data_IF_413612110114
#
_entry.id   IF_413612110114
#
_cell.length_a   1.000
_cell.length_b   1.000
_cell.length_c   1.000
_cell.angle_alpha   90.00
_cell.angle_beta   90.00
_cell.angle_gamma   90.00
#
_symmetry.space_group_name_H-M   'P 1'
#
loop_
_entity.id
_entity.type
_entity.pdbx_description
1 polymer ?
#
# COMPACT_ATOMS: atom_id res chain seq x y z
N UNK A 1 4.11 65.89 28.97
CA UNK A 1 3.70 65.48 27.36
C UNK A 1 3.89 64.28 27.39
N UNK A 2 2.93 63.35 27.22
CA UNK A 2 2.71 62.05 26.80
C UNK A 2 2.48 61.58 25.66
N UNK A 3 3.57 61.22 24.91
CA UNK A 3 3.66 60.41 23.43
C UNK A 3 2.96 59.21 23.34
N UNK A 4 1.55 58.97 23.13
CA UNK A 4 0.79 58.12 22.82
C UNK A 4 1.40 57.23 21.39
N UNK A 5 2.36 56.63 22.04
CA UNK A 5 2.41 55.00 20.74
C UNK A 5 1.30 54.29 20.16
N UNK A 6 1.19 54.72 18.98
CA UNK A 6 0.00 54.27 18.22
C UNK A 6 -0.05 52.28 17.60
N UNK A 7 -0.23 51.46 17.85
CA UNK A 7 -0.16 50.18 17.41
C UNK A 7 -0.32 50.09 16.05
N UNK A 8 1.17 49.40 16.06
CA UNK A 8 1.13 48.67 14.24
C UNK A 8 0.50 47.82 13.65
N UNK A 9 -0.64 48.31 13.43
CA UNK A 9 -1.71 47.37 12.68
C UNK A 9 -1.27 46.26 11.48
N UNK A 10 -1.13 44.63 11.90
CA UNK A 10 -0.87 43.72 11.42
C UNK A 10 -1.67 43.69 10.28
N UNK A 11 -0.50 43.84 9.14
CA UNK A 11 -1.14 44.18 7.64
C UNK A 11 -1.15 41.85 7.70
N UNK A 12 -2.81 41.88 7.88
CA UNK A 12 -3.00 40.78 6.96
C UNK A 12 -2.61 40.79 5.55
N UNK A 13 -2.16 39.72 5.55
CA UNK A 13 -1.54 39.28 4.08
C UNK A 13 -3.02 39.14 3.40
N UNK A 14 -3.46 39.44 2.20
CA UNK A 14 -4.16 39.17 0.95
C UNK A 14 -4.06 37.94 0.68
N UNK A 15 -5.29 36.81 0.77
CA UNK A 15 -5.04 35.72 0.19
C UNK A 15 -4.54 36.21 -1.19
N UNK A 16 -3.39 34.95 -1.39
CA UNK A 16 -2.74 35.43 -3.10
C UNK A 16 -3.27 34.63 -3.96
N UNK A 17 -3.86 35.00 -4.88
CA UNK A 17 -4.63 34.43 -5.96
C UNK A 17 -3.97 33.59 -6.23
N UNK A 18 -4.48 32.26 -6.67
CA UNK A 18 -4.42 30.67 -6.74
C UNK A 18 -3.72 31.12 -8.45
N UNK A 19 -2.48 30.40 -8.44
CA UNK A 19 -2.00 30.64 -10.06
C UNK A 19 -2.71 29.69 -10.96
N UNK A 20 -2.98 30.42 -12.42
CA UNK A 20 -4.31 29.52 -13.20
C UNK A 20 -3.97 28.55 -13.94
N UNK A 21 -2.42 28.17 -14.12
CA UNK A 21 -1.68 27.07 -14.20
C UNK A 21 -0.03 26.89 -13.94
N UNK A 22 0.40 25.94 -13.40
CA UNK A 22 1.56 25.51 -13.30
C UNK A 22 2.46 24.65 -14.28
N UNK A 23 3.30 24.87 -15.12
CA UNK A 23 3.35 24.76 -16.41
C UNK A 23 2.32 24.29 -17.57
N UNK A 24 2.42 23.62 -18.37
CA UNK A 24 1.26 23.23 -18.73
C UNK A 24 -0.09 22.39 -18.55
N UNK A 25 -0.23 22.37 -17.02
CA UNK A 25 -1.06 21.70 -15.93
C UNK A 25 -2.43 22.67 -15.66
N UNK A 26 -3.82 23.18 -15.46
CA UNK A 26 -4.43 23.67 -15.29
C UNK A 26 -4.53 23.52 -14.01
N UNK A 27 -4.98 24.68 -13.18
CA UNK A 27 -4.67 24.80 -11.29
C UNK A 27 -6.13 24.36 -11.11
N UNK A 28 -6.85 23.70 -10.23
CA UNK A 28 -8.21 23.28 -10.20
C UNK A 28 -8.12 24.03 -8.72
N UNK A 29 -7.01 24.11 -7.70
CA UNK A 29 -6.92 24.36 -5.83
C UNK A 29 -6.48 23.73 -5.76
N UNK A 30 -6.46 24.48 -4.79
CA UNK A 30 -4.83 24.05 -3.57
C UNK A 30 -5.16 22.72 -2.58
N UNK A 31 -4.21 21.46 -2.35
CA UNK A 31 -4.58 20.44 -1.73
C UNK A 31 -4.14 20.73 0.15
N UNK A 32 -2.74 21.17 -0.04
CA UNK A 32 -2.50 21.91 0.94
C UNK A 32 -0.85 22.61 1.02
N UNK A 33 -0.59 23.51 2.22
CA UNK A 33 0.62 23.89 1.97
C UNK A 33 1.24 23.47 3.61
N UNK A 34 2.72 22.94 3.18
CA UNK A 34 3.95 22.61 3.82
C UNK A 34 4.92 23.65 4.18
N UNK A 35 5.48 23.79 4.93
CA UNK A 35 6.85 24.80 5.42
C UNK A 35 7.60 24.68 4.24
N UNK A 36 7.59 23.87 3.10
CA UNK A 36 8.59 23.80 1.99
C UNK A 36 8.27 23.78 1.02
N UNK A 37 6.57 23.32 0.66
CA UNK A 37 5.98 23.24 -0.67
C UNK A 37 4.74 23.74 -0.24
N UNK A 38 3.88 23.99 -1.49
CA UNK A 38 2.38 24.00 -1.79
C UNK A 38 1.97 22.68 -2.61
N UNK A 39 1.18 22.28 -2.47
CA UNK A 39 0.06 20.91 -3.35
C UNK A 39 -0.93 21.90 -4.19
N UNK A 40 -0.73 21.53 -5.40
CA UNK A 40 -2.07 21.88 -5.85
C UNK A 40 -2.35 20.49 -6.53
N UNK A 41 -4.06 20.76 -6.69
CA UNK A 41 -4.67 20.02 -7.49
C UNK A 41 -4.80 20.99 -9.05
N UNK A 42 -4.09 19.65 -9.80
CA UNK A 42 -4.40 20.58 -11.44
C UNK A 42 -4.70 19.66 -12.12
N UNK A 43 -5.44 19.99 -13.69
CA UNK A 43 -5.88 19.04 -14.51
C UNK A 43 -4.72 19.03 -15.70
N UNK A 44 -4.16 17.51 -16.11
CA UNK A 44 -3.53 17.13 -17.47
C UNK A 44 -4.97 16.71 -18.67
N UNK A 45 -4.71 18.05 -19.25
CA UNK A 45 -5.32 18.45 -20.28
C UNK A 45 -4.98 16.69 -21.48
N UNK A 46 -3.94 17.15 -21.63
CA UNK A 46 -3.39 16.11 -22.73
C UNK A 46 -3.64 14.99 -22.29
N UNK A 47 -3.73 13.99 -21.04
CA UNK A 47 -3.83 12.33 -20.56
C UNK A 47 -5.27 12.56 -19.86
N UNK A 48 -5.94 13.75 -20.01
CA UNK A 48 -7.36 13.54 -19.73
C UNK A 48 -7.47 13.59 -18.11
N UNK A 49 -6.72 13.42 -17.22
CA UNK A 49 -6.31 13.07 -15.59
C UNK A 49 -6.12 14.08 -14.79
N UNK A 50 -6.78 14.23 -13.23
CA UNK A 50 -6.03 15.45 -12.26
C UNK A 50 -4.87 14.35 -11.78
N UNK A 51 -3.95 15.59 -11.52
CA UNK A 51 -3.15 15.20 -11.15
C UNK A 51 -2.48 16.23 -9.67
N UNK A 52 -1.73 15.82 -8.61
CA UNK A 52 -1.37 16.24 -7.87
C UNK A 52 0.08 17.36 -7.70
N UNK A 53 0.76 18.40 -7.97
CA UNK A 53 1.95 19.23 -8.45
C UNK A 53 2.48 19.69 -7.23
N UNK A 54 3.05 19.18 -7.07
CA UNK A 54 4.08 19.62 -5.69
C UNK A 54 5.17 20.77 -5.82
N UNK A 55 4.83 21.99 -5.92
CA UNK A 55 5.68 23.34 -5.97
C UNK A 55 6.41 23.37 -4.75
N UNK A 56 7.72 23.63 -4.94
CA UNK A 56 8.78 23.74 -4.09
C UNK A 56 8.89 25.27 -3.44
N UNK A 57 8.55 25.74 -2.15
CA UNK A 57 8.49 26.92 -2.39
C UNK A 57 10.14 27.38 -1.75
N UNK A 58 10.88 28.06 -1.90
CA UNK A 58 11.76 28.69 -1.45
C UNK A 58 11.41 29.78 -0.32
N UNK A 59 12.24 29.25 1.03
CA UNK A 59 11.66 29.72 2.17
C UNK A 59 12.32 31.19 2.38
N UNK A 60 11.54 32.37 2.93
CA UNK A 60 11.94 33.66 2.79
C UNK A 60 13.48 34.04 2.76
N UNK A 61 13.88 32.95 4.00
CA UNK A 61 15.78 33.27 4.32
C UNK A 61 16.18 32.75 2.77
N UNK A 62 16.01 31.35 2.48
CA UNK A 62 16.56 31.68 1.12
C UNK A 62 16.91 32.73 -0.10
N UNK A 63 15.86 33.67 -0.06
CA UNK A 63 15.23 34.85 -0.64
C UNK A 63 16.35 35.72 -0.25
N UNK A 64 16.54 35.61 0.95
CA UNK A 64 18.06 36.85 1.50
C UNK A 64 19.08 36.55 1.55
N UNK A 65 18.99 35.19 0.37
CA UNK A 65 20.93 34.87 -0.15
C UNK A 65 21.47 34.01 0.83
N UNK A 66 21.18 33.29 1.97
CA UNK A 66 21.61 32.23 2.43
C UNK A 66 21.53 30.85 1.45
N UNK A 67 22.61 30.79 1.23
CA UNK A 67 22.85 29.75 -0.03
C UNK A 67 23.40 27.91 0.85
N UNK A 68 23.07 27.99 1.91
CA UNK A 68 23.17 26.90 2.69
C UNK A 68 21.48 25.89 2.36
N UNK A 69 20.56 27.00 3.01
CA UNK A 69 19.13 27.01 2.59
C UNK A 69 18.72 26.63 1.20
N UNK A 70 19.05 27.03 0.17
CA UNK A 70 18.83 26.85 -1.12
C UNK A 70 19.52 25.61 -1.55
N UNK A 71 20.19 25.38 -0.96
CA UNK A 71 21.48 23.65 -1.34
C UNK A 71 20.21 23.22 -0.98
N UNK A 72 19.94 22.73 0.35
CA UNK A 72 19.36 21.78 0.81
C UNK A 72 18.06 21.26 0.53
N UNK A 73 17.59 22.59 0.05
CA UNK A 73 15.71 22.50 -0.63
C UNK A 73 15.68 21.68 -2.08
N UNK A 74 17.05 22.14 -2.57
CA UNK A 74 17.73 21.23 -3.98
C UNK A 74 17.80 19.73 -3.25
N UNK A 75 18.25 19.27 -2.34
CA UNK A 75 18.31 18.13 -2.80
C UNK A 75 17.10 17.11 -2.43
N UNK A 76 16.26 17.84 -1.77
CA UNK A 76 14.92 16.89 -1.40
C UNK A 76 14.21 16.96 -2.76
N UNK A 77 14.15 17.91 -3.54
CA UNK A 77 13.68 17.69 -4.54
C UNK A 77 14.53 16.89 -5.56
N UNK A 78 15.48 16.53 -5.61
CA UNK A 78 16.32 15.89 -5.80
C UNK A 78 16.04 14.37 -5.89
N UNK A 79 16.08 14.51 -4.62
CA UNK A 79 15.31 13.40 -4.00
C UNK A 79 13.85 12.38 -4.53
N UNK A 80 12.88 13.39 -4.84
CA UNK A 80 12.01 12.67 -4.89
C UNK A 80 12.11 12.90 -6.54
N UNK A 81 12.30 13.98 -7.49
CA UNK A 81 12.95 13.65 -8.94
C UNK A 81 13.86 12.49 -9.14
N UNK A 82 14.49 11.86 -8.24
CA UNK A 82 15.14 10.78 -8.85
C UNK A 82 14.31 9.20 -8.57
N UNK A 83 13.17 9.62 -8.24
CA UNK A 83 12.02 8.69 -8.31
C UNK A 83 11.18 8.21 -9.11
N UNK A 84 11.04 8.97 -10.09
CA UNK A 84 10.40 9.15 -10.96
C UNK A 84 10.26 7.87 -11.85
N UNK A 85 8.81 7.30 -12.28
CA UNK A 85 8.84 6.37 -12.78
C UNK A 85 9.81 5.00 -12.49
N UNK A 86 10.36 5.07 -11.15
CA UNK A 86 10.92 4.17 -10.53
C UNK A 86 10.31 3.04 -9.31
N UNK A 87 9.33 3.73 -8.53
CA UNK A 87 7.85 2.85 -7.63
C UNK A 87 7.08 2.93 -8.51
N UNK A 88 6.40 1.89 -8.61
CA UNK A 88 4.96 1.23 -9.28
C UNK A 88 4.63 0.28 -8.01
N UNK A 89 3.44 0.89 -6.84
CA UNK A 89 3.14 0.35 -6.21
C UNK A 89 1.90 0.94 -5.78
N UNK A 90 0.37 -0.06 -5.29
CA UNK A 90 -1.10 0.34 -5.45
C UNK A 90 -0.88 1.17 -4.50
N UNK A 91 -0.46 1.40 -3.21
CA UNK A 91 -0.51 1.83 -2.17
C UNK A 91 0.83 2.85 -1.69
N UNK A 92 1.48 3.12 -2.81
CA UNK A 92 2.48 4.57 -2.81
C UNK A 92 2.15 5.25 -4.07
N UNK A 93 2.46 6.57 -3.37
CA UNK A 93 1.78 7.84 -4.74
C UNK A 93 2.97 8.00 -6.06
N UNK A 94 2.57 7.32 -7.44
CA UNK A 94 2.98 7.35 -8.19
C UNK A 94 3.33 8.91 -8.69
N UNK A 95 4.92 9.21 -8.78
CA UNK A 95 5.86 10.42 -9.37
C UNK A 95 5.53 10.27 -11.07
N UNK A 96 4.55 11.10 -11.86
CA UNK A 96 4.51 11.29 -12.83
C UNK A 96 5.52 11.87 -13.90
N UNK A 97 6.17 13.08 -13.06
CA UNK A 97 7.14 13.84 -13.58
C UNK A 97 8.04 14.87 -12.66
N UNK A 98 9.12 15.13 -12.97
CA UNK A 98 9.57 16.06 -12.45
C UNK A 98 10.51 17.36 -13.25
N UNK A 99 10.33 19.07 -12.86
CA UNK A 99 10.78 19.59 -13.00
C UNK A 99 11.02 20.79 -13.13
N UNK A 100 12.60 20.85 -13.02
CA UNK A 100 13.57 21.95 -12.81
C UNK A 100 13.70 23.03 -12.99
N UNK A 101 12.72 23.64 -12.92
CA UNK A 101 12.72 25.03 -13.35
C UNK A 101 13.10 25.65 -12.38
N UNK A 102 14.35 26.41 -12.88
CA UNK A 102 14.85 27.42 -11.74
C UNK A 102 14.14 28.69 -11.35
N UNK A 103 13.12 28.96 -11.50
CA UNK A 103 12.18 30.06 -10.63
C UNK A 103 11.34 28.83 -9.53
N UNK A 104 11.02 28.04 -10.26
CA UNK A 104 9.76 27.38 -9.60
C UNK A 104 9.55 25.89 -9.99
N UNK A 105 10.57 24.90 -9.59
CA UNK A 105 10.78 23.53 -9.50
C UNK A 105 9.41 22.71 -9.27
N UNK A 106 9.05 21.75 -9.50
CA UNK A 106 7.78 21.26 -9.28
C UNK A 106 7.83 19.68 -9.68
N UNK A 107 6.70 18.65 -8.82
CA UNK A 107 6.78 17.25 -8.88
C UNK A 107 5.42 17.27 -9.68
N UNK A 108 4.89 16.48 -10.51
CA UNK A 108 4.22 15.76 -10.99
C UNK A 108 3.63 14.37 -10.46
N UNK A 109 2.79 14.60 -9.51
CA UNK A 109 2.16 12.81 -9.09
C UNK A 109 0.58 12.82 -9.07
N UNK A 110 0.73 11.10 -8.90
CA UNK A 110 -0.79 11.01 -8.70
C UNK A 110 -1.79 11.88 -7.97
N UNK A 111 -2.91 12.35 -8.10
CA UNK A 111 -3.97 12.74 -7.70
C UNK A 111 -4.78 11.70 -6.50
N UNK A 112 -4.62 11.92 -5.17
CA UNK A 112 -5.05 10.88 -4.59
C UNK A 112 -6.53 11.82 -4.04
N UNK A 113 -7.66 10.91 -3.92
CA UNK A 113 -8.86 11.86 -3.44
C UNK A 113 -9.14 11.09 -2.09
N UNK A 114 -9.37 12.21 -1.47
CA UNK A 114 -9.11 11.87 0.20
C UNK A 114 -8.29 13.11 0.92
N UNK A 115 -8.12 12.79 2.14
CA UNK A 115 -7.49 13.39 3.05
C UNK A 115 -5.89 12.30 4.13
N UNK A 116 -5.57 13.31 4.70
CA UNK A 116 -3.95 12.78 5.06
C UNK A 116 -4.77 11.54 6.53
N UNK A 117 -3.99 10.99 6.85
CA UNK A 117 -4.56 10.11 7.91
C UNK A 117 -4.44 10.76 9.77
N UNK A 118 -3.51 12.26 9.31
CA UNK A 118 -3.84 12.96 10.20
C UNK A 118 -5.15 13.37 11.08
N UNK A 119 -6.03 13.39 10.08
CA UNK A 119 -7.76 13.74 10.32
C UNK A 119 -8.28 12.68 11.39
N UNK A 120 -7.77 11.37 11.24
CA UNK A 120 -7.70 10.30 12.13
C UNK A 120 -6.86 9.97 13.40
N UNK A 121 -6.40 10.73 13.97
CA UNK A 121 -5.08 11.09 15.15
C UNK A 121 -6.02 11.54 16.26
N UNK A 122 -7.15 12.48 16.00
CA UNK A 122 -7.84 12.82 17.80
C UNK A 122 -8.89 11.66 17.99
N UNK A 123 -8.77 11.44 19.16
CA UNK A 123 -10.04 10.75 19.53
C UNK A 123 -11.38 10.86 19.22
N UNK A 124 -11.59 11.95 18.93
CA UNK A 124 -12.97 12.08 18.03
C UNK A 124 -13.77 11.53 17.03
N UNK A 125 -12.21 10.73 16.10
CA UNK A 125 -12.41 10.48 14.89
C UNK A 125 -11.71 9.78 14.51
N UNK A 126 -11.71 8.49 15.39
CA UNK A 126 -10.75 7.52 14.67
C UNK A 126 -11.40 6.40 14.60
N UNK A 127 -10.82 5.50 13.48
CA UNK A 127 -11.20 4.37 12.64
C UNK A 127 -11.52 3.28 13.41
N UNK A 128 -12.25 2.37 12.93
CA UNK A 128 -12.40 0.97 13.59
C UNK A 128 -10.59 0.65 13.57
N UNK A 129 -10.83 -0.34 14.80
CA UNK A 129 -9.24 -1.50 14.35
C UNK A 129 -9.36 -2.40 13.57
N UNK A 130 -9.97 -2.97 12.75
CA UNK A 130 -10.35 -3.59 11.59
C UNK A 130 -9.72 -2.73 10.20
N UNK A 131 -10.22 -1.50 10.27
CA UNK A 131 -9.33 -0.20 9.46
C UNK A 131 -7.97 -0.07 9.59
N UNK A 132 -7.98 0.33 10.81
CA UNK A 132 -5.99 0.39 11.53
C UNK A 132 -5.29 -0.16 11.15
N UNK A 133 -5.61 -2.02 11.25
CA UNK A 133 -5.30 -2.83 10.89
C UNK A 133 -4.69 -2.78 9.64
N UNK A 134 -5.71 -2.83 8.95
CA UNK A 134 -5.60 -3.24 7.42
C UNK A 134 -4.97 -1.87 6.49
N UNK A 135 -5.01 -0.58 6.96
CA UNK A 135 -3.73 0.37 6.68
C UNK A 135 -2.39 0.21 7.27
N UNK A 136 -2.64 -0.48 8.34
CA UNK A 136 -1.31 -0.90 8.75
C UNK A 136 -0.40 -2.03 7.99
N UNK A 137 -1.51 -2.81 7.60
CA UNK A 137 -0.64 -4.07 6.51
C UNK A 137 -0.48 -3.09 5.01
N UNK A 138 -1.33 -2.09 4.83
CA UNK A 138 -0.90 -2.08 3.21
C UNK A 138 0.11 -0.83 3.35
N UNK A 139 0.13 -0.16 4.06
CA UNK A 139 1.56 0.61 4.54
C UNK A 139 2.70 -0.49 4.54
N UNK A 140 2.61 -1.15 5.50
CA UNK A 140 3.79 -2.33 5.87
C UNK A 140 4.32 -2.94 4.14
N UNK A 141 3.15 -3.54 3.42
CA UNK A 141 3.16 -3.61 2.00
C UNK A 141 4.61 -3.07 1.01
N UNK A 142 3.59 -1.69 0.86
CA UNK A 142 3.98 -0.40 0.34
C UNK A 142 5.73 -0.30 1.04
N UNK A 143 5.66 -0.07 2.16
CA UNK A 143 7.36 0.10 2.73
C UNK A 143 8.25 -0.72 2.50
N UNK A 144 7.96 -2.54 2.34
CA UNK A 144 8.43 -3.07 2.17
C UNK A 144 8.96 -3.27 0.70
N UNK A 145 8.11 -2.91 -0.65
CA UNK A 145 8.25 -2.58 -1.81
C UNK A 145 9.18 -1.67 -1.69
N UNK A 146 9.41 -0.30 -1.04
CA UNK A 146 10.13 1.06 -1.35
C UNK A 146 11.38 -0.11 -0.52
N UNK A 147 11.97 -0.34 0.81
CA UNK A 147 12.76 -1.35 1.28
C UNK A 147 13.60 -2.01 0.09
N UNK A 148 12.89 -2.82 -0.86
CA UNK A 148 13.06 -3.66 -1.87
C UNK A 148 13.99 -2.96 -2.81
N UNK A 149 13.72 -2.17 -3.28
CA UNK A 149 14.32 -0.84 -4.14
C UNK A 149 15.88 -0.35 -3.40
N UNK A 150 15.85 -0.54 -2.05
CA UNK A 150 16.97 -0.27 -1.39
C UNK A 150 17.03 1.21 -1.04
N UNK A 151 15.79 1.73 -0.49
CA UNK A 151 15.01 2.79 -0.15
C UNK A 151 14.89 2.58 1.17
N UNK A 152 15.08 3.99 2.03
CA UNK A 152 14.53 3.90 3.45
C UNK A 152 13.46 5.59 3.10
N UNK A 153 12.27 5.98 3.81
CA UNK A 153 11.33 6.93 3.70
C UNK A 153 11.77 7.90 4.64
N UNK A 154 12.24 7.51 5.69
CA UNK A 154 12.54 7.92 7.31
C UNK A 154 11.87 9.52 7.57
N UNK A 155 10.55 9.54 6.75
CA UNK A 155 9.89 10.63 7.26
C UNK A 155 8.72 9.85 7.56
N UNK A 156 7.89 8.43 7.76
CA UNK A 156 6.51 8.20 7.56
C UNK A 156 6.25 8.62 9.30
N UNK A 157 5.17 9.43 9.25
CA UNK A 157 3.44 10.30 9.48
C UNK A 157 2.40 10.22 9.01
N UNK A 158 1.23 10.23 9.93
CA UNK A 158 0.04 10.60 9.43
C UNK A 158 -0.35 11.94 8.44
N UNK A 159 0.75 12.52 8.51
CA UNK A 159 0.90 13.59 7.16
C UNK A 159 1.16 13.12 5.77
N UNK A 160 2.06 11.99 5.79
CA UNK A 160 2.72 11.24 4.95
C UNK A 160 1.51 10.06 4.43
N UNK A 161 0.82 9.68 5.13
CA UNK A 161 0.14 8.79 4.45
C UNK A 161 -1.58 9.08 3.94
N UNK A 162 -1.97 9.34 3.07
CA UNK A 162 -3.28 9.65 1.98
C UNK A 162 -4.32 8.21 2.44
N UNK A 163 -4.98 9.07 3.40
CA UNK A 163 -6.44 7.90 3.16
C UNK A 163 -7.37 8.31 2.24
N UNK A 164 -7.37 7.31 1.34
CA UNK A 164 -8.59 7.05 -0.06
C UNK A 164 -10.27 6.95 0.19
N UNK A 165 -10.67 7.83 0.18
CA UNK A 165 -11.85 8.28 0.72
C UNK A 165 -13.05 7.91 -0.34
N UNK A 166 -14.10 6.71 -0.68
CA UNK A 166 -15.52 6.97 -1.34
C UNK A 166 -16.58 6.72 0.13
N UNK A 167 -17.28 7.53 -0.63
CA UNK A 167 -18.70 8.17 -0.14
C UNK A 167 -18.38 8.66 1.81
N UNK A 168 -17.42 8.80 2.19
CA UNK A 168 -16.93 9.16 3.25
C UNK A 168 -16.14 7.86 4.03
N UNK A 169 -16.18 6.89 3.45
CA UNK A 169 -15.37 5.74 4.43
C UNK A 169 -14.14 5.61 3.79
N UNK A 170 -13.12 5.58 4.24
CA UNK A 170 -11.60 5.24 4.00
C UNK A 170 -11.80 3.88 3.51
N UNK A 171 -11.43 3.24 2.29
CA UNK A 171 -11.35 2.55 1.75
C UNK A 171 -9.95 1.93 1.14
N UNK A 172 -8.61 2.69 0.89
CA UNK A 172 -7.23 2.39 0.55
C UNK A 172 -6.67 3.53 1.53
N UNK A 173 -5.33 3.30 1.38
CA UNK A 173 -4.25 4.31 1.88
C UNK A 173 -3.13 4.31 0.81
N UNK A 174 -2.46 5.54 0.53
CA UNK A 174 -1.52 5.92 0.38
C UNK A 174 -0.21 6.07 0.89
N UNK A 175 1.24 6.13 0.47
CA UNK A 175 2.23 6.58 1.33
C UNK A 175 2.52 7.30 0.17
N UNK A 176 3.20 8.82 0.36
CA UNK A 176 3.41 9.77 -0.10
C UNK A 176 4.63 10.74 0.68
N UNK A 177 5.15 11.64 -0.33
CA UNK A 177 6.44 12.02 0.67
C UNK A 177 8.06 12.26 0.70
N UNK A 178 8.50 11.90 -0.66
CA UNK A 178 9.48 10.83 -0.48
C UNK A 178 11.24 11.83 -0.04
N UNK A 179 10.63 13.20 0.06
CA UNK A 179 11.57 14.24 0.25
C UNK A 179 13.04 13.41 1.09
N UNK A 180 12.84 12.68 1.96
CA UNK A 180 13.47 12.42 2.81
C UNK A 180 14.37 11.11 2.34
N UNK A 181 14.09 10.51 1.64
CA UNK A 181 14.32 9.50 1.32
C UNK A 181 15.81 9.16 0.99
N UNK A 182 16.82 8.31 1.59
CA UNK A 182 17.97 7.89 1.09
C UNK A 182 18.10 6.75 0.55
N UNK A 183 18.78 6.71 -0.81
CA UNK A 183 20.09 5.64 -1.01
C UNK A 183 21.00 5.33 0.20
N UNK A 184 20.87 4.14 0.22
CA UNK A 184 21.56 3.67 1.52
C UNK A 184 22.76 4.31 1.95
N UNK A 185 23.45 5.28 1.46
CA UNK A 185 25.65 5.86 0.82
C UNK A 185 24.94 7.23 1.42
N UNK A 186 24.18 7.73 1.97
CA UNK A 186 24.34 9.33 2.11
C UNK A 186 24.13 9.89 3.44
N UNK A 187 24.85 10.83 3.71
CA UNK A 187 24.87 11.56 4.99
C UNK A 187 24.35 12.02 6.09
N UNK A 188 24.88 12.20 7.16
CA UNK A 188 23.81 12.57 8.37
C UNK A 188 22.68 13.96 8.00
N UNK A 189 21.35 13.67 8.53
CA UNK A 189 20.51 14.95 8.06
C UNK A 189 20.12 15.58 9.70
N UNK A 190 20.20 16.25 9.33
CA UNK A 190 19.78 17.03 10.34
C UNK A 190 17.97 16.94 11.28
N UNK A 191 17.79 16.51 12.16
CA UNK A 191 16.76 16.80 12.49
C UNK A 191 15.51 18.04 12.77
N UNK A 192 14.67 18.48 12.22
CA UNK A 192 13.84 19.88 12.29
C UNK A 192 12.24 19.33 12.49
N UNK A 193 11.86 20.13 13.07
CA UNK A 193 10.42 20.14 13.72
C UNK A 193 9.79 19.25 15.10
N UNK A 194 9.20 19.86 16.30
CA UNK A 194 8.48 19.55 16.95
C UNK A 194 7.39 18.29 16.76
N UNK A 195 6.42 18.58 15.54
CA UNK A 195 5.65 18.18 15.40
C UNK A 195 5.72 16.38 14.44
N UNK A 196 6.77 16.50 13.96
CA UNK A 196 7.83 15.35 13.29
C UNK A 196 8.79 14.28 13.91
N UNK A 197 8.78 14.94 15.36
CA UNK A 197 9.84 14.08 16.07
C UNK A 197 8.52 13.03 16.87
N UNK A 198 7.69 12.91 16.89
CA UNK A 198 6.66 12.01 17.31
C UNK A 198 7.09 10.71 16.74
N UNK A 199 7.16 10.48 15.79
CA UNK A 199 7.21 8.92 14.97
C UNK A 199 8.76 8.91 14.13
N UNK A 200 9.70 9.31 15.26
CA UNK A 200 11.32 8.98 15.01
C UNK A 200 11.27 8.22 15.42
N UNK A 201 12.56 7.11 14.81
CA UNK A 201 13.25 5.86 15.58
C UNK A 201 14.13 6.95 16.18
N UNK A 202 14.82 5.92 17.35
CA UNK A 202 15.50 6.42 17.92
C UNK A 202 16.74 6.14 17.22
N UNK A 203 17.18 5.22 16.50
CA UNK A 203 18.52 5.66 16.12
C UNK A 203 18.70 6.53 15.06
N UNK A 204 17.26 6.50 14.13
CA UNK A 204 17.32 8.52 13.77
C UNK A 204 17.97 9.77 14.24
N UNK A 205 17.60 9.77 15.60
CA UNK A 205 18.01 10.56 16.24
C UNK A 205 19.59 10.59 16.97
N UNK A 206 19.89 9.73 17.22
CA UNK A 206 21.70 9.04 17.34
C UNK A 206 22.20 9.49 16.24
N UNK A 207 21.62 9.57 14.56
CA UNK A 207 22.13 9.49 13.70
C UNK A 207 23.53 8.47 13.38
N UNK A 208 22.59 7.29 14.21
CA UNK A 208 23.14 6.01 13.54
C UNK A 208 22.83 5.32 11.76
N UNK A 209 23.69 4.60 11.86
CA UNK A 209 23.45 3.70 10.04
C UNK A 209 21.96 3.20 10.51
N UNK A 210 21.24 3.93 9.36
CA UNK A 210 19.67 3.40 8.87
C UNK A 210 19.04 1.97 8.36
N UNK A 211 18.40 1.25 8.64
CA UNK A 211 18.10 0.06 7.26
C UNK A 211 16.03 0.71 7.86
N UNK A 212 15.91 -0.53 6.96
CA UNK A 212 14.21 -0.43 6.80
C UNK A 212 13.05 -0.63 8.11
N UNK A 213 13.92 -0.57 9.10
CA UNK A 213 13.21 -0.77 10.65
C UNK A 213 13.05 0.28 11.29
N UNK A 214 13.50 1.53 11.03
CA UNK A 214 13.04 2.68 10.97
C UNK A 214 12.28 3.28 10.48
N UNK A 215 11.82 3.13 9.50
CA UNK A 215 10.27 3.13 8.74
C UNK A 215 9.40 2.60 9.71
N UNK A 216 9.38 1.11 10.05
CA UNK A 216 8.56 -0.01 10.92
C UNK A 216 8.46 0.92 12.56
N UNK A 217 9.40 1.27 12.68
CA UNK A 217 8.90 2.43 14.32
C UNK A 217 8.18 2.93 13.83
N UNK A 218 8.55 4.27 12.65
CA UNK A 218 8.07 5.58 12.57
C UNK A 218 6.14 4.72 12.18
N UNK A 219 5.99 3.43 11.03
CA UNK A 219 4.82 3.12 11.29
C UNK A 219 3.98 2.72 12.33
N UNK A 220 4.84 1.72 13.31
CA UNK A 220 4.10 1.80 14.38
C UNK A 220 3.72 2.84 15.35
N UNK A 221 4.74 3.74 15.11
CA UNK A 221 4.28 4.85 15.87
C UNK A 221 3.05 5.36 15.10
N UNK A 222 2.74 5.49 14.00
CA UNK A 222 1.47 6.04 13.44
C UNK A 222 0.20 5.04 14.28
N UNK A 223 0.45 3.84 13.45
CA UNK A 223 -0.57 2.99 13.96
C UNK A 223 -1.33 2.68 15.83
N UNK A 224 -0.22 2.94 16.63
CA UNK A 224 -0.30 3.37 17.98
C UNK A 224 -1.12 4.86 18.19
N UNK A 225 -0.86 5.83 17.30
CA UNK A 225 -1.59 7.42 17.57
C UNK A 225 -3.21 6.88 16.79
N UNK A 226 -2.93 6.03 15.91
CA UNK A 226 -4.61 5.94 15.20
C UNK A 226 -5.58 5.00 15.93
N UNK A 227 -4.88 3.91 16.83
CA UNK A 227 -5.32 3.39 18.03
C UNK A 227 -5.94 4.17 19.47
N UNK A 228 -5.24 4.69 19.99
CA UNK A 228 -5.12 5.16 21.11
C UNK A 228 -5.15 6.76 20.96
N UNK A 229 -5.44 7.76 19.94
CA UNK A 229 -5.74 9.41 19.82
C UNK A 229 -5.06 9.97 20.22
N UNK A 230 -3.67 9.47 20.45
CA UNK A 230 -2.03 10.15 20.97
C UNK A 230 -1.01 9.47 20.59
N UNK A 231 0.11 10.01 19.89
CA UNK A 231 1.46 9.33 19.78
C UNK A 231 1.65 8.99 20.62
N UNK A 232 2.79 7.81 21.29
CA UNK A 232 3.13 6.95 21.91
C UNK A 232 4.16 7.23 23.15
N UNK A 233 4.79 8.86 22.56
CA UNK A 233 5.63 9.52 23.54
C UNK A 233 5.12 11.08 23.46
N UNK A 234 4.89 11.58 24.15
CA UNK A 234 4.38 12.84 24.52
C UNK A 234 4.81 14.12 25.69
N UNK A 235 5.80 14.97 25.38
CA UNK A 235 6.53 16.00 26.38
C UNK A 235 6.50 17.44 26.42
N UNK A 236 5.95 17.66 27.29
CA UNK A 236 6.38 19.23 27.50
C UNK A 236 6.80 20.12 26.76
N UNK A 237 8.06 19.49 27.00
CA UNK A 237 9.77 20.04 26.13
C UNK A 237 10.10 18.65 25.07
N UNK A 238 10.73 19.55 23.96
CA UNK A 238 11.44 18.35 23.11
C UNK A 238 12.64 17.83 23.76
N UNK A 239 13.10 18.30 24.93
CA UNK A 239 14.18 17.03 25.26
C UNK A 239 13.94 16.33 26.14
N UNK A 240 12.21 16.17 26.38
CA UNK A 240 11.06 15.48 27.34
C UNK A 240 10.82 14.34 26.33
N UNK A 241 10.37 14.79 25.27
CA UNK A 241 9.95 13.89 23.92
C UNK A 241 11.34 13.32 23.75
N UNK A 242 12.42 13.45 23.68
CA UNK A 242 13.30 12.92 23.11
C UNK A 242 14.04 11.61 23.88
N UNK A 243 14.05 12.34 25.11
CA UNK A 243 14.32 11.23 26.46
C UNK A 243 13.51 9.96 26.51
N UNK A 244 12.18 10.71 26.17
CA UNK A 244 10.99 9.31 25.82
C UNK A 244 11.11 8.06 24.86
N UNK A 245 11.32 8.70 23.43
CA UNK A 245 11.79 8.16 22.32
C UNK A 245 13.05 7.09 22.65
N UNK A 246 14.11 7.57 23.32
CA UNK A 246 14.69 7.06 23.38
C UNK A 246 14.86 5.89 24.79
N UNK A 247 14.26 6.17 25.58
CA UNK A 247 14.41 5.15 27.19
C UNK A 247 13.39 4.95 27.42
N UNK A 248 11.83 5.53 27.24
CA UNK A 248 10.77 4.61 27.62
C UNK A 248 9.69 4.05 26.79
N UNK A 249 9.57 2.94 27.27
CA UNK A 249 8.14 2.12 27.02
C UNK A 249 7.25 2.46 26.70
N UNK A 250 6.26 2.59 25.28
CA UNK A 250 4.85 3.58 25.06
C UNK A 250 3.46 2.47 26.44
N UNK A 251 2.87 3.06 26.63
CA UNK A 251 1.79 2.74 27.15
C UNK A 251 1.18 1.55 26.64
N UNK A 252 0.65 0.48 27.24
CA UNK A 252 -0.13 -0.29 26.56
C UNK A 252 -1.13 -0.27 26.22
N UNK A 253 -2.01 -0.48 25.05
CA UNK A 253 -2.61 -0.06 24.01
C UNK A 253 -4.21 -0.98 24.93
N UNK A 254 -4.31 -2.27 24.98
CA UNK A 254 -5.45 -2.70 26.00
C UNK A 254 -5.78 -1.77 26.85
N UNK A 255 -4.82 -1.04 27.47
CA UNK A 255 -5.78 0.09 28.39
C UNK A 255 -6.16 1.67 28.14
N UNK A 256 -5.92 1.72 27.32
CA UNK A 256 -6.09 3.03 26.51
C UNK A 256 -7.38 2.97 25.38
N UNK A 257 -7.97 1.89 24.85
CA UNK A 257 -9.16 1.87 23.64
C UNK A 257 -9.63 0.36 24.04
N UNK A 258 -10.88 -0.26 24.33
CA UNK A 258 -11.62 -1.11 24.90
C UNK A 258 -11.63 -1.82 23.04
N UNK A 259 -11.67 -3.06 23.33
CA UNK A 259 -11.57 -3.94 22.26
C UNK A 259 -10.17 -4.04 21.48
N UNK A 260 -8.95 -3.52 21.84
CA UNK A 260 -8.02 -4.27 21.14
C UNK A 260 -6.95 -5.60 21.86
N UNK A 261 -6.89 -6.20 21.22
CA UNK A 261 -6.16 -7.70 21.06
C UNK A 261 -5.00 -7.64 21.69
N UNK A 262 -4.70 -8.21 23.13
CA UNK A 262 -3.54 -8.23 23.53
C UNK A 262 -2.07 -8.55 22.46
N UNK A 263 -2.76 -9.12 21.31
CA UNK A 263 -1.93 -9.98 20.31
C UNK A 263 -1.11 -8.28 19.73
N UNK A 264 -2.37 -7.21 19.46
CA UNK A 264 -2.16 -5.98 18.48
C UNK A 264 -1.02 -5.31 19.65
N UNK A 265 -1.02 -5.23 20.36
CA UNK A 265 -0.52 -4.34 21.55
C UNK A 265 0.68 -4.97 21.03
N UNK A 266 0.94 -6.39 21.79
CA UNK A 266 2.44 -7.09 21.32
C UNK A 266 3.13 -6.44 20.31
N UNK A 267 2.56 -6.53 18.93
CA UNK A 267 3.01 -6.27 17.65
C UNK A 267 3.30 -5.26 17.26
N UNK A 268 2.57 -4.21 18.02
CA UNK A 268 3.19 -2.82 17.78
C UNK A 268 3.82 -2.09 19.38
N UNK A 269 4.14 -2.42 19.88
CA UNK A 269 5.06 -2.34 20.73
C UNK A 269 6.83 -2.88 20.34
N UNK A 270 6.39 -4.00 20.13
CA UNK A 270 7.25 -4.75 19.76
C UNK A 270 7.91 -3.87 18.45
N UNK A 271 7.29 -3.19 17.61
CA UNK A 271 7.70 -3.10 16.26
C UNK A 271 8.29 -1.47 17.19
N UNK A 272 7.80 -1.04 18.38
CA UNK A 272 8.46 0.19 18.87
C UNK A 272 9.53 0.03 19.70
N UNK A 273 10.34 -1.19 19.67
CA UNK A 273 11.74 -0.99 20.54
C UNK A 273 12.15 -0.48 20.29
N UNK A 274 13.46 0.11 21.16
CA UNK A 274 14.59 1.08 20.95
C UNK A 274 15.72 0.49 20.39
N UNK A 275 15.86 -0.82 20.57
CA UNK A 275 16.86 -1.55 19.94
C UNK A 275 16.39 -1.97 18.24
N UNK A 276 16.88 -1.79 16.94
CA UNK A 276 15.83 -2.05 16.16
C UNK A 276 15.85 -3.66 16.11
N UNK A 277 17.28 -4.20 16.05
CA UNK A 277 17.64 -5.94 16.46
C UNK A 277 16.45 -6.60 16.96
N UNK A 278 15.72 -5.79 18.25
CA UNK A 278 14.33 -6.18 18.97
C UNK A 278 13.02 -6.37 18.06
N UNK A 279 13.00 -5.38 17.36
CA UNK A 279 11.62 -5.26 16.14
C UNK A 279 11.79 -6.49 15.15
N UNK A 280 10.15 -6.63 14.96
CA UNK A 280 10.26 -7.58 13.57
C UNK A 280 11.30 -7.30 12.97
N UNK A 281 11.62 -8.79 12.14
CA UNK A 281 12.74 -9.11 11.55
C UNK A 281 12.98 -8.18 9.97
N UNK A 282 12.06 -8.03 9.39
CA UNK A 282 11.38 -7.67 7.94
C UNK A 282 10.06 -7.31 7.59
N UNK A 283 9.84 -6.16 6.82
CA UNK A 283 8.37 -6.11 6.71
C UNK A 283 7.07 -7.14 6.39
N UNK A 284 7.68 -8.40 5.95
CA UNK A 284 7.10 -9.51 5.72
C UNK A 284 6.54 -10.08 7.03
N UNK A 285 7.56 -10.16 8.26
CA UNK A 285 7.08 -10.68 9.07
C UNK A 285 5.80 -9.69 10.19
N UNK A 286 5.77 -8.18 9.92
CA UNK A 286 5.35 -7.33 10.30
C UNK A 286 3.90 -7.38 9.34
N UNK A 287 4.10 -7.53 8.30
CA UNK A 287 2.81 -7.38 7.58
C UNK A 287 2.07 -8.73 8.08
N UNK A 288 2.56 -9.79 8.02
CA UNK A 288 1.97 -11.54 8.60
C UNK A 288 1.48 -11.38 10.19
N UNK A 289 2.00 -10.54 10.97
CA UNK A 289 1.24 -9.90 12.24
C UNK A 289 0.05 -9.77 11.68
N UNK A 290 0.24 -8.29 11.37
CA UNK A 290 -1.18 -7.43 11.03
C UNK A 290 -2.47 -8.40 10.60
N UNK A 291 -2.31 -8.98 9.58
CA UNK A 291 -3.05 -9.43 8.67
C UNK A 291 -3.74 -11.24 9.19
N UNK A 292 -2.52 -11.84 10.07
CA UNK A 292 -3.19 -12.92 11.09
C UNK A 292 -3.88 -12.45 11.77
N UNK A 293 -3.81 -11.45 12.19
CA UNK A 293 -4.93 -10.71 13.30
C UNK A 293 -6.45 -10.84 12.76
N UNK A 294 -6.33 -10.75 11.58
CA UNK A 294 -7.78 -10.32 10.94
C UNK A 294 -8.03 -11.83 10.74
N UNK A 295 -7.08 -13.04 10.20
CA UNK A 295 -7.80 -13.95 9.97
C UNK A 295 -7.95 -14.93 10.94
N UNK A 296 -7.38 -15.14 11.85
CA UNK A 296 -7.75 -15.41 13.21
C UNK A 296 -8.79 -14.92 13.70
N UNK A 297 -9.61 -13.72 13.52
CA UNK A 297 -10.52 -12.89 14.23
C UNK A 297 -10.70 -12.53 15.23
N UNK A 298 -9.53 -12.12 15.58
CA UNK A 298 -9.14 -11.06 16.78
C UNK A 298 -9.22 -9.80 17.07
N UNK A 299 -9.38 -9.10 15.56
CA UNK A 299 -10.05 -7.90 15.28
C UNK A 299 -11.48 -7.98 15.66
N UNK A 300 -12.53 -7.39 16.05
CA UNK A 300 -13.89 -7.69 15.41
C UNK A 300 -14.05 -6.99 14.48
N UNK A 301 -14.91 -7.58 13.62
CA UNK A 301 -15.33 -7.04 12.21
C UNK A 301 -16.06 -5.79 12.21
N UNK A 302 -15.75 -4.47 11.17
CA UNK A 302 -16.62 -3.49 10.90
C UNK A 302 -17.81 -3.68 10.43
N UNK A 303 -18.24 -2.60 10.09
CA UNK A 303 -19.33 -2.68 8.95
C UNK A 303 -18.27 -2.75 7.70
N UNK A 304 -17.27 -2.93 7.16
CA UNK A 304 -16.59 -2.70 6.03
C UNK A 304 -17.67 -3.68 5.58
N UNK A 305 -18.31 -3.40 4.21
CA UNK A 305 -18.55 -4.31 3.01
C UNK A 305 -17.74 -4.52 2.45
N UNK A 306 -17.16 -6.33 2.15
CA UNK A 306 -16.09 -6.49 1.83
C UNK A 306 -15.54 -7.61 2.06
N UNK A 307 -14.39 -7.98 1.23
CA UNK A 307 -12.98 -8.52 1.97
C UNK A 307 -12.20 -7.78 1.59
N UNK A 308 -11.70 -7.64 2.79
CA UNK A 308 -10.37 -6.86 3.19
C UNK A 308 -8.97 -7.52 1.68
N UNK A 309 -8.50 -6.65 1.92
CA UNK A 309 -7.63 -7.09 0.72
C UNK A 309 -5.77 -7.69 1.56
N UNK A 310 -6.10 -7.58 2.78
CA UNK A 310 -5.24 -8.65 3.54
C UNK A 310 -5.64 -9.68 3.67
N UNK A 311 -7.20 -10.32 3.42
CA UNK A 311 -7.81 -11.65 3.36
C UNK A 311 -7.63 -12.31 1.94
N UNK A 312 -7.77 -11.64 0.89
CA UNK A 312 -7.39 -11.80 0.04
C UNK A 312 -6.11 -12.44 -0.15
N UNK A 313 -5.01 -11.50 0.43
CA UNK A 313 -3.56 -11.84 0.09
C UNK A 313 -3.44 -12.99 0.61
N UNK A 314 -3.71 -13.21 2.26
CA UNK A 314 -3.14 -14.51 2.69
C UNK A 314 -4.16 -15.66 2.66
N UNK A 315 -5.57 -15.68 1.27
CA UNK A 315 -6.00 -16.85 1.17
C UNK A 315 -4.99 -16.69 -0.02
N UNK A 316 -4.25 -16.25 -1.35
CA UNK A 316 -3.89 -16.19 -2.49
C UNK A 316 -2.30 -16.92 -1.82
N UNK A 317 -1.58 -16.63 -0.90
CA UNK A 317 -0.73 -17.25 0.09
C UNK A 317 -0.69 -18.66 0.26
N UNK A 318 -1.83 -19.16 0.72
CA UNK A 318 -2.10 -20.47 1.15
C UNK A 318 -2.65 -21.22 0.01
N UNK A 319 -2.71 -20.74 -1.13
CA UNK A 319 -2.87 -22.09 -2.33
C UNK A 319 -1.54 -22.32 -3.25
N UNK A 320 -1.27 -23.58 -3.32
CA UNK A 320 -0.46 -24.01 -4.21
C UNK A 320 0.04 -23.73 -5.12
N UNK A 321 -1.06 -23.18 -6.26
CA UNK A 321 -0.43 -22.25 -7.79
C UNK A 321 0.38 -21.06 -7.16
N UNK A 322 0.70 -20.21 -6.61
CA UNK A 322 0.88 -19.18 -6.11
C UNK A 322 2.01 -19.46 -4.89
N UNK A 323 2.59 -20.77 -4.89
CA UNK A 323 3.54 -21.21 -3.96
C UNK A 323 5.39 -20.45 -4.06
N UNK A 324 5.71 -20.10 -5.51
CA UNK A 324 6.75 -19.45 -5.96
C UNK A 324 6.60 -18.13 -5.66
N UNK A 325 5.11 -17.35 -5.36
CA UNK A 325 4.85 -16.34 -5.54
C UNK A 325 5.73 -15.39 -4.13
N UNK A 326 6.30 -14.00 -4.47
CA UNK A 326 6.60 -13.55 -3.01
C UNK A 326 5.47 -12.44 -2.99
N UNK A 327 5.98 -12.09 -1.72
CA UNK A 327 4.49 -10.56 -1.47
C UNK A 327 4.34 -9.67 -2.25
N UNK A 328 5.39 -9.05 -3.08
CA UNK A 328 5.16 -8.33 -4.53
C UNK A 328 4.08 -8.35 -5.35
N UNK A 329 4.34 -9.82 -5.76
CA UNK A 329 4.07 -10.38 -6.65
C UNK A 329 2.47 -10.70 -6.26
N UNK A 330 2.03 -11.83 -5.13
CA UNK A 330 1.33 -11.69 -4.56
C UNK A 330 0.51 -10.70 -4.24
N UNK A 331 0.43 -9.14 -3.81
CA UNK A 331 0.00 -8.30 -3.55
C UNK A 331 -0.30 -7.43 -5.30
N UNK A 332 0.73 -7.53 -6.08
CA UNK A 332 0.02 -7.17 -8.05
C UNK A 332 -1.09 -8.13 -7.61
N UNK A 333 -0.64 -9.45 -7.63
CA UNK A 333 -2.57 -9.94 -7.70
C UNK A 333 -3.35 -9.67 -7.29
N UNK A 334 -3.43 -9.53 -5.68
CA UNK A 334 -4.30 -8.91 -5.19
C UNK A 334 -5.34 -7.71 -5.93
N UNK A 335 -4.71 -6.81 -6.57
CA UNK A 335 -5.21 -5.69 -7.13
C UNK A 335 -5.79 -5.63 -8.16
N UNK A 336 -4.76 -6.78 -8.88
CA UNK A 336 -5.03 -6.85 -10.89
C UNK A 336 -6.03 -7.72 -11.44
N UNK A 337 -6.24 -9.08 -10.38
CA UNK A 337 -6.86 -10.09 -10.56
C UNK A 337 -8.46 -9.49 -10.27
N UNK A 338 -9.83 -10.19 -10.86
CA UNK A 338 -10.88 -10.19 -10.61
C UNK A 338 -11.31 -11.56 -9.80
N UNK A 339 -11.49 -10.98 -8.42
CA UNK A 339 -12.51 -11.36 -7.51
C UNK A 339 -13.93 -11.89 -7.79
N UNK A 340 -14.40 -12.85 -7.55
CA UNK A 340 -15.73 -13.43 -7.78
C UNK A 340 -16.41 -14.18 -6.94
N UNK A 341 -17.40 -13.94 -6.09
CA UNK A 341 -18.06 -15.02 -5.50
C UNK A 341 -19.30 -15.55 -6.11
N UNK A 342 -19.35 -16.81 -6.62
CA UNK A 342 -20.19 -17.74 -6.68
C UNK A 342 -21.44 -18.08 -6.36
N UNK A 343 -22.31 -18.66 -6.90
CA UNK A 343 -23.71 -19.40 -6.08
C UNK A 343 -23.41 -20.94 -6.79
N UNK A 344 -23.88 -21.74 -5.88
CA UNK A 344 -24.18 -22.85 -5.75
C UNK A 344 -25.22 -23.02 -7.62
N UNK A 345 -24.35 -23.56 -8.35
CA UNK A 345 -25.39 -23.67 -10.22
C UNK A 345 -24.90 -23.18 -10.63
N UNK A 346 -24.38 -22.17 -10.40
CA UNK A 346 -23.46 -20.86 -11.70
C UNK A 346 -22.57 -22.03 -12.72
N UNK A 347 -22.60 -21.63 -13.95
CA UNK A 347 -21.93 -21.84 -14.90
C UNK A 347 -20.87 -21.18 -15.06
N UNK A 348 -19.83 -21.55 -14.89
CA UNK A 348 -18.47 -20.70 -14.74
C UNK A 348 -17.88 -21.12 -16.58
N UNK A 349 -18.45 -22.17 -17.40
CA UNK A 349 -17.87 -22.10 -18.59
C UNK A 349 -18.98 -23.05 -19.53
N UNK A 350 -19.39 -23.17 -20.26
CA UNK A 350 -20.24 -23.70 -21.36
C UNK A 350 -19.46 -24.62 -22.48
N UNK A 351 -19.29 -25.60 -22.69
CA UNK A 351 -18.60 -26.38 -23.92
C UNK A 351 -18.88 -25.49 -25.16
N UNK A 352 -17.89 -25.57 -25.92
CA UNK A 352 -18.21 -24.94 -27.21
C UNK A 352 -17.71 -23.01 -27.07
N UNK A 353 -17.97 -22.51 -25.72
CA UNK A 353 -17.92 -21.11 -25.43
C UNK A 353 -16.03 -21.14 -26.07
N UNK A 354 -15.61 -19.94 -26.35
CA UNK A 354 -14.89 -19.23 -26.78
C UNK A 354 -14.49 -18.41 -25.51
N UNK A 355 -13.34 -18.08 -25.48
CA UNK A 355 -12.62 -17.27 -23.70
C UNK A 355 -11.06 -18.07 -23.82
N UNK A 356 -10.32 -16.85 -23.43
CA UNK A 356 -9.21 -17.08 -22.87
C UNK A 356 -8.88 -16.62 -21.46
N UNK A 357 -10.08 -16.76 -20.19
CA UNK A 357 -10.14 -16.04 -18.97
C UNK A 357 -9.98 -17.74 -18.58
N UNK A 358 -8.92 -17.50 -17.62
CA UNK A 358 -8.87 -18.90 -16.43
C UNK A 358 -8.96 -18.19 -15.47
N UNK A 359 -9.52 -19.71 -14.14
CA UNK A 359 -10.03 -19.15 -12.75
C UNK A 359 -8.79 -19.95 -12.03
N UNK A 360 -8.62 -19.57 -10.85
CA UNK A 360 -8.02 -19.98 -9.82
C UNK A 360 -9.54 -20.22 -8.49
N UNK A 361 -9.56 -21.46 -8.03
CA UNK A 361 -10.14 -21.53 -7.25
C UNK A 361 -9.73 -21.53 -5.37
N UNK A 362 -10.30 -20.31 -5.33
CA UNK A 362 -9.91 -19.55 -4.15
C UNK A 362 -10.61 -20.26 -2.82
N UNK A 363 -11.71 -20.79 -2.89
CA UNK A 363 -12.75 -21.66 -2.05
C UNK A 363 -13.75 -22.05 -2.89
N UNK A 364 -14.60 -23.31 -2.01
CA UNK A 364 -15.38 -24.09 -2.47
C UNK A 364 -15.14 -25.00 -4.06
N UNK A 365 -16.08 -25.68 -4.77
CA UNK A 365 -15.58 -26.81 -5.50
C UNK A 365 -16.37 -26.74 -6.99
N UNK A 366 -16.05 -26.73 -7.74
CA UNK A 366 -16.77 -26.85 -9.42
C UNK A 366 -16.61 -28.63 -9.91
N UNK A 367 -17.87 -29.20 -10.37
CA UNK A 367 -17.98 -30.01 -11.38
C UNK A 367 -17.75 -29.82 -12.66
N UNK A 368 -16.87 -30.71 -13.80
CA UNK A 368 -16.57 -30.73 -14.84
C UNK A 368 -17.61 -31.53 -15.38
N UNK A 369 -18.51 -31.56 -16.67
CA UNK A 369 -19.05 -32.27 -17.52
C UNK A 369 -18.16 -32.06 -18.51
N UNK A 370 -18.37 -33.06 -19.76
CA UNK A 370 -18.52 -33.68 -20.73
C UNK A 370 -19.68 -34.82 -21.34
N UNK A 371 -20.50 -33.94 -22.14
CA UNK A 371 -21.35 -34.74 -22.63
C UNK A 371 -22.74 -34.91 -21.75
N UNK A 372 -23.03 -34.05 -20.47
CA UNK A 372 -23.49 -34.34 -19.93
C UNK A 372 -23.00 -35.33 -18.24
N UNK A 373 -22.07 -35.61 -18.77
CA UNK A 373 -21.42 -36.61 -18.00
C UNK A 373 -20.45 -36.00 -16.57
N UNK A 374 -20.88 -36.28 -15.82
CA UNK A 374 -19.56 -35.68 -14.64
C UNK A 374 -18.34 -36.67 -14.78
N UNK A 375 -17.36 -35.56 -15.39
CA UNK A 375 -15.95 -36.10 -15.24
C UNK A 375 -14.88 -36.11 -14.68
N UNK A 376 -15.11 -34.78 -13.66
CA UNK A 376 -14.29 -34.17 -12.49
C UNK A 376 -14.93 -33.20 -11.60
N UNK A 377 -14.63 -33.19 -10.36
CA UNK A 377 -14.59 -32.63 -9.30
C UNK A 377 -13.58 -31.58 -8.88
N UNK A 378 -13.13 -30.28 -9.01
CA UNK A 378 -12.03 -29.28 -8.76
C UNK A 378 -12.47 -29.07 -7.50
N UNK A 379 -11.39 -29.07 -6.49
CA UNK A 379 -11.46 -27.92 -5.29
C UNK A 379 -10.27 -26.63 -5.34
N UNK A 380 -10.56 -26.01 -3.68
CA UNK A 380 -9.28 -24.94 -3.75
C UNK A 380 -8.33 -25.48 -4.00
N UNK A 381 -7.67 -24.48 -4.67
CA UNK A 381 -6.17 -24.61 -5.39
C UNK A 381 -5.69 -24.64 -7.01
N UNK A 382 -6.97 -25.46 -7.34
CA UNK A 382 -7.13 -25.60 -8.73
C UNK A 382 -7.68 -24.50 -9.82
N UNK A 383 -7.32 -24.60 -10.75
CA UNK A 383 -7.10 -23.96 -11.74
C UNK A 383 -8.33 -24.40 -13.15
N UNK A 384 -9.15 -23.55 -13.70
CA UNK A 384 -10.19 -23.97 -14.46
C UNK A 384 -10.10 -23.14 -15.52
N UNK A 385 -10.04 -23.44 -16.86
CA UNK A 385 -9.76 -22.61 -17.82
C UNK A 385 -8.67 -22.37 -18.54
N UNK A 386 -7.92 -22.91 -17.97
CA UNK A 386 -6.37 -22.31 -18.20
C UNK A 386 -5.87 -22.84 -19.58
N UNK A 387 -6.36 -24.37 -20.21
CA UNK A 387 -6.26 -24.88 -21.33
C UNK A 387 -6.66 -24.01 -22.54
N UNK A 388 -7.93 -23.25 -22.13
CA UNK A 388 -8.35 -22.31 -23.55
C UNK A 388 -7.35 -20.81 -23.44
N UNK A 389 -6.82 -20.73 -22.52
CA UNK A 389 -5.79 -19.45 -21.88
C UNK A 389 -4.59 -19.99 -22.99
N UNK A 390 -3.89 -21.39 -22.36
CA UNK A 390 -2.82 -21.46 -22.81
C UNK A 390 -2.48 -21.78 -24.50
N UNK A 391 -3.66 -21.86 -25.23
CA UNK A 391 -3.94 -22.15 -26.41
C UNK A 391 -3.02 -21.56 -27.28
N UNK A 392 -2.70 -22.17 -28.67
CA UNK A 392 -1.71 -21.26 -29.02
C UNK A 392 -2.35 -20.55 -30.43
N UNK A 393 -3.72 -20.67 -30.48
CA UNK A 393 -4.52 -19.83 -31.31
C UNK A 393 -5.42 -19.69 -31.08
N UNK A 394 -6.45 -18.83 -31.60
CA UNK A 394 -7.88 -18.27 -30.92
C UNK A 394 -8.67 -19.03 -31.74
N UNK A 395 -8.87 -20.03 -32.54
CA UNK A 395 -9.45 -21.23 -32.94
C UNK A 395 -9.28 -22.20 -31.96
N UNK A 396 -8.62 -22.29 -31.12
CA UNK A 396 -8.45 -23.64 -30.21
C UNK A 396 -8.63 -22.53 -28.02
N UNK A 397 -8.87 -21.83 -28.33
CA UNK A 397 -9.44 -21.44 -27.52
C UNK A 397 -11.22 -21.45 -27.04
N UNK A 398 -11.39 -22.66 -26.97
CA UNK A 398 -12.58 -23.36 -26.62
C UNK A 398 -12.70 -24.41 -25.70
N UNK A 399 -13.61 -23.96 -25.02
CA UNK A 399 -14.19 -24.44 -23.92
C UNK A 399 -14.17 -26.18 -24.03
N UNK A 400 -13.53 -26.81 -23.90
CA UNK A 400 -14.07 -28.34 -23.89
C UNK A 400 -15.33 -29.35 -22.91
N UNK A 401 -15.18 -28.73 -21.77
CA UNK A 401 -16.26 -29.02 -20.88
C UNK A 401 -17.00 -27.80 -20.35
N UNK A 402 -18.21 -28.19 -19.90
CA UNK A 402 -19.00 -27.72 -18.90
C UNK A 402 -18.29 -27.40 -17.62
N UNK A 403 -18.50 -25.95 -16.68
CA UNK A 403 -17.79 -26.12 -15.53
C UNK A 403 -18.51 -25.52 -14.46
N UNK A 404 -19.56 -25.86 -14.03
CA UNK A 404 -20.47 -25.65 -12.48
C UNK A 404 -19.88 -25.54 -11.15
N UNK A 405 -20.17 -25.04 -10.62
CA UNK A 405 -19.79 -24.35 -9.61
C UNK A 405 -20.79 -25.43 -8.77
N UNK A 406 -20.41 -26.52 -7.51
CA UNK A 406 -20.67 -27.19 -7.24
C UNK A 406 -21.22 -26.95 -5.42
N UNK A 407 -20.41 -25.95 -4.97
CA UNK A 407 -20.43 -25.32 -3.82
C UNK A 407 -20.10 -23.65 -3.54
N UNK A 408 -20.63 -22.91 -2.86
CA UNK A 408 -20.10 -21.31 -2.94
C UNK A 408 -18.93 -21.57 -2.80
N UNK A 409 -18.76 -20.76 -4.26
CA UNK A 409 -17.38 -21.03 -4.61
C UNK A 409 -16.52 -19.33 -4.42
N UNK A 410 -15.71 -18.96 -4.37
CA UNK A 410 -14.66 -17.80 -4.26
C UNK A 410 -13.97 -18.06 -5.58
N UNK A 411 -13.42 -17.25 -6.43
CA UNK A 411 -12.35 -17.52 -7.54
C UNK A 411 -11.77 -16.15 -8.17
N UNK A 412 -10.55 -16.10 -7.81
CA UNK A 412 -9.59 -15.14 -8.89
C UNK A 412 -9.79 -15.79 -10.59
N UNK A 413 -9.96 -14.72 -10.84
CA UNK A 413 -10.06 -14.76 -12.55
C UNK A 413 -8.79 -13.69 -13.22
N UNK A 414 -8.39 -14.32 -14.51
CA UNK A 414 -7.19 -13.49 -15.12
C UNK A 414 -7.69 -13.76 -16.70
N UNK A 415 -7.76 -12.44 -17.30
CA UNK A 415 -7.81 -12.38 -18.83
C UNK A 415 -6.57 -11.91 -19.04
N UNK A 416 -5.69 -12.34 -20.76
CA UNK A 416 -4.66 -11.81 -21.37
C UNK A 416 -4.18 -10.65 -21.13
N UNK A 417 -5.53 -9.66 -20.68
CA UNK A 417 -5.11 -7.69 -20.86
C UNK A 417 -4.76 -8.19 -19.32
N UNK A 418 -5.73 -8.63 -18.08
CA UNK A 418 -5.31 -8.46 -16.86
C UNK A 418 -3.52 -8.94 -16.73
N UNK A 419 -3.15 -10.35 -17.27
CA UNK A 419 -1.88 -10.60 -17.47
C UNK A 419 -0.76 -9.84 -17.69
N UNK A 420 -1.50 -8.98 -19.23
CA UNK A 420 -0.16 -8.41 -19.58
C UNK A 420 -0.18 -6.77 -18.46
N UNK A 421 -0.93 -6.61 -17.36
CA UNK A 421 -1.11 -5.66 -16.90
C UNK A 421 0.37 -5.81 -15.49
N UNK A 422 0.85 -7.39 -15.11
CA UNK A 422 1.42 -7.51 -14.87
C UNK A 422 2.85 -6.87 -14.84
N UNK A 423 3.82 -7.16 -14.04
CA UNK A 423 4.96 -6.86 -14.06
C UNK A 423 5.55 -8.36 -14.55
N UNK A 424 6.83 -7.94 -15.24
CA UNK A 424 7.49 -9.16 -15.81
C UNK A 424 8.27 -10.28 -15.13
N UNK A 425 8.21 -10.05 -14.31
CA UNK A 425 8.55 -10.93 -13.28
C UNK A 425 7.31 -11.70 -12.74
N UNK A 426 6.38 -11.17 -12.19
CA UNK A 426 4.92 -11.84 -11.51
C UNK A 426 4.49 -12.76 -13.06
N UNK A 427 4.85 -12.16 -14.08
CA UNK A 427 3.98 -13.26 -15.12
C UNK A 427 4.54 -14.50 -15.72
N UNK A 428 6.76 -14.23 -15.79
CA UNK A 428 6.84 -15.29 -15.45
C UNK A 428 6.92 -16.57 -14.23
N UNK A 429 6.37 -15.73 -13.39
CA UNK A 429 5.94 -16.78 -12.24
C UNK A 429 4.80 -17.56 -12.48
N UNK A 430 3.77 -16.77 -12.75
CA UNK A 430 2.88 -17.98 -13.73
C UNK A 430 3.08 -18.48 -14.88
N UNK A 431 3.89 -18.46 -15.45
CA UNK A 431 4.30 -19.51 -16.40
C UNK A 431 5.02 -20.94 -16.07
N UNK A 432 5.59 -20.38 -14.83
CA UNK A 432 6.05 -21.58 -13.93
C UNK A 432 5.19 -22.42 -13.18
N UNK A 433 3.67 -21.76 -12.12
CA UNK A 433 2.65 -22.06 -11.92
C UNK A 433 2.33 -23.11 -13.20
N UNK A 434 2.01 -22.74 -14.46
CA UNK A 434 0.80 -23.63 -15.35
C UNK A 434 1.93 -24.58 -15.53
N UNK A 435 3.22 -24.31 -16.02
CA UNK A 435 4.12 -25.65 -15.56
C UNK A 435 3.91 -26.62 -15.17
N UNK A 436 3.73 -26.68 -13.49
CA UNK A 436 3.69 -27.29 -12.65
C UNK A 436 2.08 -28.00 -12.79
N UNK A 437 0.91 -27.28 -12.95
CA UNK A 437 -0.68 -27.58 -12.91
C UNK A 437 -0.80 -28.71 -13.99
N UNK A 438 0.15 -28.65 -15.31
CA UNK A 438 0.07 -29.27 -16.68
C UNK A 438 0.98 -30.38 -16.34
N UNK A 439 2.16 -30.87 -15.64
CA UNK A 439 2.34 -31.38 -15.35
C UNK A 439 1.92 -32.93 -14.82
N UNK A 440 1.37 -32.07 -13.50
CA UNK A 440 0.99 -33.22 -12.50
C UNK A 440 -0.42 -33.57 -13.22
N UNK A 441 -1.53 -32.98 -14.24
CA UNK A 441 -2.34 -33.08 -14.84
C UNK A 441 -2.30 -34.22 -15.97
N UNK A 442 -0.39 -34.26 -16.49
CA UNK A 442 -0.36 -35.31 -17.08
C UNK A 442 0.23 -36.44 -16.44
N UNK A 443 0.29 -36.53 -14.84
CA UNK A 443 1.11 -37.85 -14.07
C UNK A 443 -0.29 -38.38 -13.98
N UNK A 444 -1.42 -37.33 -13.39
CA UNK A 444 -2.67 -37.77 -12.80
C UNK A 444 -3.13 -38.64 -14.29
N UNK A 445 -2.92 -38.52 -15.58
CA UNK A 445 -3.56 -38.90 -16.45
C UNK A 445 -3.03 -40.17 -16.93
N UNK A 446 -1.36 -40.12 -17.14
CA UNK A 446 -0.92 -41.74 -16.79
C UNK A 446 -0.80 -42.84 -16.11
N UNK A 447 -1.36 -42.00 -14.80
CA UNK A 447 -1.95 -43.05 -13.73
C UNK A 447 -3.05 -43.61 -13.73
N UNK A 448 -3.99 -43.11 -14.58
CA UNK A 448 -5.55 -43.63 -15.08
C UNK A 448 -5.48 -44.65 -16.34
N UNK A 449 -4.42 -44.33 -16.95
CA UNK A 449 -4.40 -44.81 -17.85
C UNK A 449 -3.58 -46.13 -17.54
N UNK A 450 -2.49 -46.37 -16.95
CA UNK A 450 -2.12 -47.43 -16.24
C UNK A 450 -2.73 -48.52 -15.21
N UNK A 451 -3.77 -47.98 -14.66
CA UNK A 451 -4.56 -48.47 -13.93
C UNK A 451 -6.35 -48.90 -14.47
N UNK A 452 -6.59 -48.90 -15.42
CA UNK A 452 -8.17 -49.10 -15.83
C UNK A 452 -9.21 -49.06 -14.90
N UNK A 453 -9.71 -48.55 -14.28
CA UNK A 453 -10.80 -48.76 -13.10
C UNK A 453 -11.43 -50.49 -13.94
N UNK A 454 -10.90 -51.40 -13.50
CA UNK A 454 -12.37 -52.73 -13.98
C UNK A 454 -13.63 -52.08 -13.54
N UNK A 455 -14.45 -51.87 -14.87
CA UNK A 455 -15.48 -51.86 -14.52
C UNK A 455 -16.34 -53.32 -14.40
N UNK A 456 -16.84 -53.39 -13.15
CA UNK A 456 -17.43 -54.35 -12.75
C UNK A 456 -19.17 -53.77 -12.83
#
# INVERSE_FOLDING_TARGET
>A
MAGTRRPLAMRTAKPSKLPSHIGPYRVLGQLGEGATSIVFRARDEFRARDVAIKCVSAPAAAIAGDSTSAHYYGRFFAAEAALVGRLSHPNVVQIFDAVADPEQPYLVMEYVPGTTLRTHCSPDALLSLEQIVEIGFKCAMALGYVARQGLIHRDVKPANLLAVTDRGQVVDVKVTDFGSVLQLDAERTQVQRVGSLAYISPEQLDGDALDCRADMYSLAAVLYHLIAGRPPFEGQTQAALLHQIVNEQPAALTGLREGVPASLDTLIRGALAKRPADRPADWESFAQGLSGLIARREIPRGRVQGVLDSERFNLLRSLEFFADFGDVELWEVVHRARWQRLAFGHALYKRGQQGATFHVLAQGEVEIFREGRKVAQLGRGNTVGEMAYLAPSDELRTHRADVIVSTPCTTVSFTPETLGQLSPGTRHLFDGAFIKVLVRRLHAAHEQLDHPRRIL
#
